data_IF_030338994322
#
_entry.id   IF_030338994322
#
_cell.length_a   1.000
_cell.length_b   1.000
_cell.length_c   1.000
_cell.angle_alpha   90.00
_cell.angle_beta   90.00
_cell.angle_gamma   90.00
#
_symmetry.space_group_name_H-M   'P 1'
#
loop_
_entity.id
_entity.type
_entity.pdbx_description
1 polymer ?
#
# COMPACT_ATOMS: atom_id res chain seq x y z
N UNK A 1 -3.33 -60.27 26.28
CA UNK A 1 -2.40 -59.05 27.08
C UNK A 1 -2.63 -57.89 25.58
N UNK A 2 -3.56 -57.19 25.91
CA UNK A 2 -4.16 -56.26 24.71
C UNK A 2 -3.14 -54.59 25.48
N UNK A 3 -2.50 -54.92 23.97
CA UNK A 3 -1.86 -53.36 23.80
C UNK A 3 -2.81 -51.61 23.14
N UNK A 4 -3.27 -51.30 24.29
CA UNK A 4 -4.22 -50.00 23.98
C UNK A 4 -2.83 -48.65 23.12
N UNK A 5 -3.03 -49.03 21.81
CA UNK A 5 -2.21 -47.74 21.26
C UNK A 5 -3.20 -46.58 21.13
N UNK A 6 -3.30 -46.09 21.71
CA UNK A 6 -4.05 -44.41 21.88
C UNK A 6 -3.07 -43.62 20.67
N UNK A 7 -3.92 -43.33 19.68
CA UNK A 7 -3.40 -42.22 18.69
C UNK A 7 -4.14 -41.10 19.27
N UNK A 8 -3.27 -40.35 19.28
CA UNK A 8 -3.11 -38.83 19.89
C UNK A 8 -3.17 -38.13 18.26
N UNK A 9 -4.72 -38.28 18.07
CA UNK A 9 -4.97 -37.30 16.51
C UNK A 9 -4.65 -35.46 17.38
N UNK A 10 -3.76 -35.18 17.46
CA UNK A 10 -3.72 -33.81 17.31
C UNK A 10 -4.52 -33.13 16.41
N UNK A 11 -5.54 -32.42 17.20
CA UNK A 11 -6.56 -31.77 16.50
C UNK A 11 -5.71 -30.21 15.81
N UNK A 12 -5.60 -30.58 14.44
CA UNK A 12 -4.56 -29.74 13.80
C UNK A 12 -5.50 -28.64 13.18
N UNK A 13 -6.56 -28.56 13.60
CA UNK A 13 -7.65 -26.68 13.11
C UNK A 13 -7.83 -26.31 13.99
N UNK A 14 -7.34 -25.31 13.96
CA UNK A 14 -7.39 -23.86 14.03
C UNK A 14 -6.37 -23.35 14.70
N UNK A 15 -5.91 -22.91 13.69
CA UNK A 15 -4.77 -21.53 13.94
C UNK A 15 -6.16 -20.48 13.24
N UNK A 16 -6.51 -19.79 14.07
CA UNK A 16 -7.77 -18.73 14.00
C UNK A 16 -7.03 -17.58 12.75
N UNK A 17 -7.20 -17.57 11.43
CA UNK A 17 -6.21 -16.91 10.50
C UNK A 17 -7.58 -15.70 10.03
N UNK A 18 -8.10 -15.35 10.65
CA UNK A 18 -9.40 -13.99 10.74
C UNK A 18 -8.17 -13.13 10.77
N UNK A 19 -8.60 -12.24 9.62
CA UNK A 19 -8.30 -11.01 9.49
C UNK A 19 -8.22 -10.16 10.70
N UNK A 20 -7.41 -10.01 11.82
CA UNK A 20 -7.17 -9.05 12.83
C UNK A 20 -7.55 -7.77 11.97
N UNK A 21 -8.90 -7.05 11.46
CA UNK A 21 -9.47 -5.92 11.48
C UNK A 21 -8.76 -4.96 12.40
N UNK A 22 -8.13 -4.48 11.73
CA UNK A 22 -7.69 -3.18 12.58
C UNK A 22 -7.19 -2.79 13.60
N UNK A 23 -5.23 -3.21 13.93
CA UNK A 23 -4.61 -2.79 15.05
C UNK A 23 -4.87 -1.31 15.41
N UNK A 24 -6.63 -1.14 16.27
CA UNK A 24 -6.30 0.11 17.25
C UNK A 24 -5.54 -0.17 18.44
N UNK A 25 -4.27 0.56 18.60
CA UNK A 25 -3.08 0.59 19.12
C UNK A 25 -3.34 2.59 19.73
N UNK A 26 -4.83 1.33 20.81
CA UNK A 26 -4.83 2.79 22.01
C UNK A 26 -3.48 3.32 22.44
N UNK A 27 -2.48 4.04 22.18
CA UNK A 27 -1.42 4.81 22.41
C UNK A 27 -2.15 6.13 22.88
N UNK A 28 -2.41 6.80 23.63
CA UNK A 28 -2.16 7.75 24.53
C UNK A 28 -1.48 8.85 23.29
N UNK A 29 -1.97 9.39 22.47
CA UNK A 29 -1.11 10.48 21.37
C UNK A 29 0.05 11.27 22.24
N UNK A 30 -0.18 11.85 23.53
CA UNK A 30 0.63 12.50 23.58
C UNK A 30 2.13 12.22 24.03
N UNK A 31 2.42 10.91 24.55
CA UNK A 31 3.84 10.38 25.00
C UNK A 31 4.83 10.31 23.84
N UNK A 32 4.72 10.20 22.58
CA UNK A 32 4.95 9.94 21.42
C UNK A 32 5.86 11.16 20.75
N UNK A 33 6.05 12.20 21.05
CA UNK A 33 6.27 13.45 20.53
C UNK A 33 7.92 13.50 20.72
N UNK A 34 8.59 13.02 21.82
CA UNK A 34 9.80 13.17 22.24
C UNK A 34 11.05 11.87 21.68
N UNK A 35 10.67 10.78 21.50
CA UNK A 35 12.02 9.96 20.49
C UNK A 35 12.63 10.20 19.72
N UNK A 36 13.55 11.25 19.78
CA UNK A 36 14.99 11.71 18.90
C UNK A 36 14.11 11.38 17.58
N UNK A 37 14.15 12.35 16.60
CA UNK A 37 14.22 12.77 15.59
C UNK A 37 15.59 12.85 14.94
N UNK A 38 16.24 11.94 15.11
CA UNK A 38 17.54 11.32 14.35
C UNK A 38 17.33 11.99 13.27
N UNK A 39 18.00 13.24 12.59
CA UNK A 39 17.93 13.73 11.34
C UNK A 39 18.66 12.27 10.26
N UNK A 40 17.66 12.01 10.23
CA UNK A 40 17.91 11.01 8.67
C UNK A 40 18.05 11.79 7.73
N UNK A 41 18.95 12.03 6.72
CA UNK A 41 19.31 13.18 5.62
C UNK A 41 18.84 12.16 4.63
N UNK A 42 17.33 13.19 4.13
CA UNK A 42 16.19 12.89 3.09
C UNK A 42 17.02 12.24 2.07
N UNK A 43 16.32 10.85 2.06
CA UNK A 43 16.41 10.07 0.81
C UNK A 43 16.62 10.56 -0.75
N UNK A 44 17.97 10.74 -1.43
CA UNK A 44 18.48 11.66 -2.71
C UNK A 44 17.09 11.53 -3.68
N UNK A 45 16.28 10.52 -3.48
CA UNK A 45 15.67 9.97 -4.85
C UNK A 45 14.47 11.14 -5.06
N UNK A 46 14.35 11.91 -4.36
CA UNK A 46 13.15 12.90 -4.68
C UNK A 46 13.96 13.89 -5.66
N UNK A 47 13.20 14.23 -6.90
CA UNK A 47 13.39 15.33 -7.38
C UNK A 47 11.95 15.99 -7.49
N UNK A 48 12.20 16.96 -6.69
CA UNK A 48 11.13 17.88 -6.19
C UNK A 48 10.20 17.84 -7.34
N UNK A 49 8.78 17.93 -7.67
CA UNK A 49 8.15 18.29 -8.86
C UNK A 49 7.18 17.26 -9.18
N UNK A 50 7.15 15.68 -9.23
CA UNK A 50 6.95 14.71 -9.66
C UNK A 50 6.16 14.12 -8.86
N UNK A 51 4.40 13.78 -8.46
CA UNK A 51 3.59 13.28 -7.95
C UNK A 51 3.60 12.22 -8.79
N UNK A 52 4.01 10.87 -8.37
CA UNK A 52 4.13 9.64 -8.64
C UNK A 52 2.83 8.93 -9.02
N UNK A 53 2.56 8.84 -10.26
CA UNK A 53 0.74 7.78 -10.06
C UNK A 53 0.81 6.79 -9.88
N UNK A 54 0.08 6.45 -8.52
CA UNK A 54 0.01 5.20 -7.89
C UNK A 54 -0.70 4.49 -8.44
N UNK A 55 -0.71 3.38 -8.86
CA UNK A 55 -1.30 2.61 -9.91
C UNK A 55 -1.70 1.32 -9.62
N UNK A 56 -0.29 0.48 -8.75
CA UNK A 56 -0.21 -0.57 -8.66
C UNK A 56 0.06 -0.83 -7.34
N UNK A 57 -0.16 -2.26 -7.01
CA UNK A 57 -0.04 -2.78 -5.94
C UNK A 57 1.93 -3.78 -6.12
N UNK A 58 2.69 -3.64 -4.75
CA UNK A 58 3.96 -3.71 -4.89
C UNK A 58 3.90 -4.83 -3.77
N UNK A 59 4.30 -6.00 -4.28
CA UNK A 59 4.87 -7.38 -3.77
C UNK A 59 6.74 -7.11 -3.39
N UNK A 60 7.42 -6.65 -1.64
CA UNK A 60 8.29 -6.47 -1.23
C UNK A 60 8.77 -7.82 -0.65
N UNK A 61 10.22 -8.63 -0.02
CA UNK A 61 10.02 -9.26 0.88
C UNK A 61 11.78 -9.49 -0.15
N UNK A 62 12.40 -9.82 1.45
CA UNK A 62 13.65 -10.51 1.06
C UNK A 62 14.19 -11.54 0.61
N UNK A 63 15.11 -12.01 -0.13
CA UNK A 63 15.89 -13.62 0.11
C UNK A 63 15.21 -14.39 0.35
N UNK A 64 14.77 -15.73 -0.09
CA UNK A 64 13.89 -16.69 1.28
C UNK A 64 12.80 -16.12 1.57
N UNK A 65 12.19 -15.09 1.92
CA UNK A 65 10.43 -14.81 2.17
C UNK A 65 9.30 -15.35 1.31
N UNK A 66 9.95 -16.19 0.01
CA UNK A 66 8.69 -17.22 -0.30
C UNK A 66 8.05 -16.22 -1.58
N UNK A 67 8.64 -15.06 -1.86
CA UNK A 67 8.15 -14.55 -2.90
C UNK A 67 7.56 -15.19 -4.43
N UNK A 68 8.55 -15.62 -4.82
CA UNK A 68 8.32 -16.38 -6.09
C UNK A 68 7.44 -17.95 -5.60
N UNK A 69 7.52 -18.80 -4.74
CA UNK A 69 6.55 -19.40 -4.28
C UNK A 69 5.26 -18.96 -4.26
N UNK A 70 4.82 -17.81 -3.76
CA UNK A 70 3.97 -17.08 -2.94
C UNK A 70 3.11 -16.74 -4.40
N UNK A 71 3.62 -15.52 -4.90
CA UNK A 71 3.48 -15.42 -6.15
C UNK A 71 2.87 -16.64 -7.26
N UNK A 72 3.19 -18.20 -7.35
CA UNK A 72 3.36 -18.73 -8.07
C UNK A 72 2.09 -19.48 -8.00
N UNK A 73 1.96 -19.83 -6.32
CA UNK A 73 0.82 -20.61 -5.90
C UNK A 73 -0.68 -19.59 -6.13
N UNK A 74 -0.79 -18.22 -5.78
CA UNK A 74 -1.62 -17.42 -5.82
C UNK A 74 -1.63 -17.20 -7.14
N UNK A 75 -0.89 -16.96 -8.04
CA UNK A 75 -1.27 -17.03 -9.90
C UNK A 75 -2.09 -18.31 -9.93
N UNK A 76 -1.53 -19.38 -10.01
CA UNK A 76 -2.33 -20.59 -10.23
C UNK A 76 -3.49 -20.85 -9.59
N UNK A 77 -4.17 -20.42 -8.44
CA UNK A 77 -4.80 -20.44 -7.57
C UNK A 77 -6.27 -19.17 -8.52
N UNK A 78 -6.09 -18.05 -8.17
CA UNK A 78 -6.87 -16.97 -8.91
C UNK A 78 -6.75 -17.32 -10.33
N UNK A 79 -5.89 -17.35 -11.40
CA UNK A 79 -5.88 -18.06 -12.88
C UNK A 79 -7.05 -19.30 -13.56
N UNK A 80 -6.97 -20.27 -11.87
CA UNK A 80 -7.86 -21.24 -12.33
C UNK A 80 -9.14 -20.93 -12.05
N UNK A 81 -9.77 -19.41 -11.53
CA UNK A 81 -10.80 -19.02 -10.93
C UNK A 81 -11.55 -19.70 -9.71
N UNK A 82 -10.49 -20.27 -8.41
CA UNK A 82 -10.04 -20.78 -7.56
C UNK A 82 -10.15 -19.47 -6.21
N UNK A 83 -10.61 -18.23 -6.89
CA UNK A 83 -10.84 -17.23 -5.74
C UNK A 83 -11.52 -15.99 -5.94
N UNK A 84 -11.34 -15.08 -5.28
CA UNK A 84 -11.74 -14.05 -5.28
C UNK A 84 -11.38 -12.98 -6.42
N UNK A 85 -9.95 -13.28 -6.69
CA UNK A 85 -9.45 -12.53 -7.69
C UNK A 85 -9.21 -13.95 -8.86
N UNK A 86 -9.88 -12.62 -10.21
CA UNK A 86 -8.80 -13.32 -10.99
C UNK A 86 -7.51 -12.76 -11.95
N UNK A 87 -6.53 -13.51 -11.90
CA UNK A 87 -5.21 -12.70 -12.44
C UNK A 87 -4.91 -13.29 -13.75
N UNK A 88 -4.34 -12.25 -14.17
CA UNK A 88 -3.56 -12.75 -15.74
C UNK A 88 -2.03 -12.38 -15.82
N UNK A 89 -1.02 -12.48 -16.38
CA UNK A 89 0.16 -12.15 -16.91
C UNK A 89 0.37 -11.45 -18.31
N UNK A 90 0.78 -10.43 -18.45
CA UNK A 90 0.83 -9.64 -19.55
C UNK A 90 1.53 -10.30 -20.38
N UNK A 91 2.53 -11.62 -20.22
CA UNK A 91 3.57 -11.96 -20.86
C UNK A 91 3.15 -13.69 -20.98
N UNK A 92 3.06 -14.63 -21.90
CA UNK A 92 3.29 -15.92 -22.06
C UNK A 92 4.55 -16.32 -21.30
N UNK A 93 5.61 -15.39 -21.63
CA UNK A 93 6.79 -16.25 -20.92
C UNK A 93 7.16 -16.42 -19.23
N UNK A 94 5.93 -14.65 -18.54
CA UNK A 94 5.72 -15.00 -17.17
C UNK A 94 4.83 -16.19 -16.84
N UNK A 95 3.55 -16.38 -17.64
CA UNK A 95 2.98 -17.20 -17.41
C UNK A 95 3.57 -18.84 -17.46
N UNK A 96 4.10 -19.26 -17.91
CA UNK A 96 4.47 -20.35 -17.99
C UNK A 96 5.95 -20.71 -17.19
N UNK A 97 6.69 -19.50 -16.86
CA UNK A 97 7.81 -19.79 -15.71
C UNK A 97 6.46 -19.81 -14.31
N UNK A 98 5.95 -19.08 -14.21
CA UNK A 98 4.62 -19.40 -12.65
C UNK A 98 4.51 -20.92 -12.58
N UNK A 99 3.76 -21.46 -13.83
CA UNK A 99 3.14 -22.94 -13.99
C UNK A 99 3.92 -23.74 -13.78
N UNK A 100 5.21 -23.36 -14.49
CA UNK A 100 7.11 -24.37 -14.25
C UNK A 100 7.08 -24.24 -12.94
N UNK A 101 6.86 -23.55 -12.57
CA UNK A 101 7.77 -23.47 -10.80
C UNK A 101 6.58 -24.35 -9.65
N UNK A 102 5.19 -24.23 -10.42
CA UNK A 102 3.86 -24.63 -9.68
C UNK A 102 4.37 -26.27 -9.68
N UNK A 103 4.66 -26.67 -11.38
CA UNK A 103 4.62 -27.94 -11.85
C UNK A 103 5.80 -28.99 -11.26
N UNK A 104 7.10 -28.19 -10.68
CA UNK A 104 8.25 -28.48 -10.48
C UNK A 104 7.56 -28.87 -9.10
N UNK A 105 7.11 -28.34 -8.56
CA UNK A 105 7.05 -28.71 -7.15
C UNK A 105 5.94 -29.92 -7.00
N UNK A 106 5.05 -29.80 -7.64
CA UNK A 106 3.85 -31.11 -7.95
C UNK A 106 4.41 -32.29 -8.23
N UNK A 107 5.07 -32.33 -9.10
CA UNK A 107 5.72 -33.50 -10.24
C UNK A 107 7.09 -33.84 -9.59
N UNK A 108 7.92 -32.98 -9.81
CA UNK A 108 9.07 -33.43 -8.83
C UNK A 108 9.49 -33.47 -7.73
N UNK A 109 8.49 -32.82 -6.89
CA UNK A 109 8.82 -32.73 -5.87
C UNK A 109 9.73 -31.57 -4.96
N UNK A 110 10.39 -30.74 -5.85
CA UNK A 110 11.52 -29.98 -5.87
C UNK A 110 11.05 -28.19 -5.62
N UNK A 111 11.93 -28.05 -4.53
CA UNK A 111 11.75 -26.24 -4.69
C UNK A 111 12.33 -25.74 -5.93
N UNK A 112 11.72 -25.20 -5.68
CA UNK A 112 12.14 -23.87 -7.18
C UNK A 112 13.22 -23.38 -6.76
N UNK A 113 14.49 -23.67 -7.97
CA UNK A 113 15.63 -22.74 -8.07
C UNK A 113 15.40 -21.16 -7.26
N UNK A 114 16.24 -20.64 -6.20
CA UNK A 114 16.17 -19.50 -5.98
C UNK A 114 16.68 -18.27 -7.72
N UNK A 115 15.71 -17.51 -7.28
CA UNK A 115 16.59 -15.85 -8.72
C UNK A 115 17.29 -15.63 -8.59
N UNK A 116 18.35 -16.11 -9.51
CA UNK A 116 19.24 -15.42 -9.77
C UNK A 116 19.71 -13.99 -10.43
N UNK A 117 18.25 -13.82 -11.24
CA UNK A 117 18.44 -12.69 -12.19
C UNK A 117 17.15 -11.77 -11.43
N UNK A 118 17.12 -10.79 -11.47
CA UNK A 118 15.49 -9.78 -11.11
C UNK A 118 14.82 -10.10 -12.77
N UNK A 119 13.67 -10.26 -12.12
CA UNK A 119 12.73 -10.58 -13.39
C UNK A 119 11.52 -10.30 -12.46
N UNK A 120 10.77 -9.49 -13.73
CA UNK A 120 9.68 -8.40 -13.51
C UNK A 120 8.62 -9.23 -13.72
N UNK A 121 7.64 -9.02 -12.90
CA UNK A 121 6.27 -9.89 -13.16
C UNK A 121 5.08 -8.79 -13.20
N UNK A 122 4.67 -8.89 -14.11
CA UNK A 122 3.20 -7.79 -13.90
C UNK A 122 2.10 -8.69 -14.87
N UNK A 123 1.09 -7.86 -13.65
CA UNK A 123 0.16 -8.99 -13.54
C UNK A 123 -1.27 -8.02 -13.69
N UNK A 124 -2.58 -8.85 -14.46
CA UNK A 124 -3.93 -7.54 -14.32
C UNK A 124 -4.52 -8.45 -13.26
N UNK A 125 -5.01 -7.78 -12.63
CA UNK A 125 -6.40 -8.20 -11.44
C UNK A 125 -7.36 -7.66 -11.73
N UNK A 126 -8.82 -8.75 -11.85
CA UNK A 126 -9.55 -8.40 -11.74
C UNK A 126 -10.22 -8.75 -10.24
N UNK A 127 -11.22 -7.98 -9.66
CA UNK A 127 -11.65 -7.80 -8.37
C UNK A 127 -13.06 -7.34 -8.32
N UNK A 128 -14.43 -7.72 -8.08
CA UNK A 128 -15.62 -7.20 -8.07
C UNK A 128 -15.72 -6.40 -9.42
N UNK A 129 -15.18 -7.01 -10.38
CA UNK A 129 -15.52 -5.98 -11.44
C UNK A 129 -14.63 -4.64 -11.78
N UNK A 130 -13.48 -4.41 -11.36
CA UNK A 130 -12.57 -3.23 -11.28
C UNK A 130 -10.85 -4.16 -11.47
N UNK A 131 -10.70 -3.53 -12.28
CA UNK A 131 -9.18 -3.84 -13.17
C UNK A 131 -8.04 -3.17 -12.01
N UNK A 132 -7.06 -3.93 -12.27
CA UNK A 132 -5.84 -3.44 -10.64
C UNK A 132 -4.55 -4.12 -11.57
N UNK A 133 -3.55 -3.06 -11.61
CA UNK A 133 -2.17 -3.68 -12.02
C UNK A 133 -1.59 -4.51 -10.38
N UNK A 134 -1.38 -5.45 -11.04
CA UNK A 134 0.00 -5.73 -9.60
C UNK A 134 1.71 -6.13 -10.38
N UNK A 135 2.33 -6.12 -9.61
CA UNK A 135 3.79 -5.75 -9.93
C UNK A 135 4.78 -6.68 -9.15
N UNK A 136 4.94 -7.35 -8.87
CA UNK A 136 5.93 -7.83 -8.47
C UNK A 136 7.43 -8.00 -9.12
N UNK A 137 8.31 -7.25 -8.78
CA UNK A 137 10.01 -7.34 -9.21
C UNK A 137 10.61 -8.53 -8.07
N UNK A 138 10.72 -9.57 -8.80
CA UNK A 138 11.62 -10.85 -8.46
C UNK A 138 13.07 -10.45 -8.35
N UNK A 139 13.67 -9.63 -7.53
CA UNK A 139 14.94 -9.36 -7.16
C UNK A 139 15.77 -10.20 -6.42
N UNK A 140 17.32 -10.49 -6.60
CA UNK A 140 17.53 -10.57 -5.80
C UNK A 140 18.26 -10.00 -4.03
N UNK A 141 18.04 -10.74 -3.11
CA UNK A 141 17.91 -9.46 -1.90
C UNK A 141 19.30 -8.69 -1.98
N UNK A 142 20.06 -8.31 -2.55
CA UNK A 142 21.38 -7.47 -2.79
C UNK A 142 20.75 -6.22 -3.55
N UNK A 143 19.83 -6.25 -4.05
CA UNK A 143 19.14 -5.26 -4.78
C UNK A 143 18.59 -4.25 -4.06
N UNK A 144 17.64 -4.84 -3.28
CA UNK A 144 16.63 -3.98 -2.19
C UNK A 144 17.57 -3.59 -0.91
N UNK A 145 19.07 -4.76 -0.37
CA UNK A 145 19.91 -4.00 0.17
C UNK A 145 20.50 -2.60 -0.20
N UNK A 146 20.99 -2.83 -1.28
CA UNK A 146 21.60 -1.46 -2.25
C UNK A 146 20.94 -0.81 -2.04
N UNK A 147 19.33 -0.30 -2.68
CA UNK A 147 18.82 0.85 -2.80
C UNK A 147 18.43 1.23 -1.51
N UNK A 148 17.53 0.32 -0.31
CA UNK A 148 17.55 1.06 0.71
C UNK A 148 18.30 0.57 2.19
N UNK A 149 19.23 0.27 1.91
CA UNK A 149 20.15 0.16 3.35
C UNK A 149 21.61 1.02 2.84
N UNK A 150 21.84 0.54 1.50
CA UNK A 150 23.50 1.20 1.12
C UNK A 150 23.14 2.57 0.09
N UNK A 151 21.59 2.71 -0.29
CA UNK A 151 21.36 4.39 -1.17
C UNK A 151 22.62 4.06 -2.30
N UNK A 152 23.04 3.09 -3.08
CA UNK A 152 23.23 3.31 -3.83
C UNK A 152 22.18 3.37 -5.39
N UNK A 153 22.90 4.14 -6.26
CA UNK A 153 22.12 4.42 -7.18
C UNK A 153 22.99 3.61 -8.58
N UNK A 154 22.07 2.47 -9.07
CA UNK A 154 22.35 1.96 -10.76
C UNK A 154 21.08 1.69 -11.27
N UNK A 155 21.31 0.87 -12.41
CA UNK A 155 19.75 1.11 -12.90
C UNK A 155 19.09 0.25 -12.34
N UNK A 156 19.65 -1.47 -11.64
CA UNK A 156 18.22 -2.02 -10.91
C UNK A 156 17.79 -1.45 -9.49
N UNK A 157 18.62 -0.89 -9.07
CA UNK A 157 17.79 -0.11 -7.64
C UNK A 157 17.13 0.83 -8.31
N UNK A 158 17.36 2.07 -9.45
CA UNK A 158 16.22 2.83 -10.09
C UNK A 158 15.05 2.11 -10.66
N UNK A 159 15.01 1.22 -11.16
CA UNK A 159 14.08 0.75 -11.29
C UNK A 159 13.26 -0.06 -10.26
N UNK A 160 13.79 -0.39 -9.49
CA UNK A 160 13.24 -0.98 -7.93
C UNK A 160 12.85 0.11 -7.62
N UNK A 161 13.11 1.39 -7.19
CA UNK A 161 12.78 2.97 -6.77
C UNK A 161 11.66 3.23 -7.13
N UNK A 162 11.70 3.05 -8.82
CA UNK A 162 10.69 3.30 -9.52
C UNK A 162 9.12 3.02 -9.13
N UNK A 163 8.94 1.38 -8.97
CA UNK A 163 8.42 0.73 -8.48
C UNK A 163 7.48 1.01 -7.42
N UNK A 164 8.38 1.38 -6.30
CA UNK A 164 8.09 1.78 -4.59
C UNK A 164 7.60 2.70 -5.33
N UNK A 165 7.98 4.25 -5.85
CA UNK A 165 7.72 5.51 -6.33
C UNK A 165 5.88 5.09 -6.05
N UNK A 166 5.83 3.78 -7.41
CA UNK A 166 4.17 3.62 -8.16
C UNK A 166 3.06 2.68 -7.46
N UNK A 167 3.61 3.07 -6.04
CA UNK A 167 2.77 1.87 -5.23
C UNK A 167 1.68 2.80 -4.54
N UNK A 168 0.43 2.00 -4.98
CA UNK A 168 -0.87 2.41 -4.68
C UNK A 168 -1.63 0.83 -3.65
N UNK A 169 -0.85 0.15 -3.27
CA UNK A 169 -0.70 -0.66 -2.30
C UNK A 169 0.72 -1.38 -2.09
N UNK A 170 1.15 -1.77 -0.96
CA UNK A 170 2.53 -2.65 -0.84
C UNK A 170 1.75 -3.73 0.05
N UNK A 171 2.23 -4.87 -0.39
CA UNK A 171 2.89 -6.49 0.52
C UNK A 171 4.10 -7.01 0.78
N UNK A 172 3.93 -6.93 2.09
CA UNK A 172 5.68 -7.25 2.54
C UNK A 172 5.41 -8.77 3.15
N UNK A 173 6.30 -9.12 2.44
CA UNK A 173 6.41 -10.46 2.55
C UNK A 173 8.13 -10.98 4.10
N UNK A 174 7.74 -11.85 4.78
CA UNK A 174 8.44 -12.13 5.52
C UNK A 174 8.36 -13.28 6.63
N UNK A 175 9.53 -13.85 6.21
CA UNK A 175 9.92 -15.39 6.97
C UNK A 175 10.36 -15.03 8.17
N UNK A 176 9.36 -15.82 9.45
CA UNK A 176 9.36 -15.58 10.30
C UNK A 176 10.59 -16.51 11.31
N UNK A 177 11.01 -17.54 10.42
CA UNK A 177 12.71 -18.23 10.95
C UNK A 177 13.90 -17.12 10.82
N UNK A 178 13.47 -16.45 9.75
CA UNK A 178 14.86 -15.59 9.38
C UNK A 178 14.68 -14.31 10.54
N UNK A 179 14.05 -13.99 10.75
CA UNK A 179 13.47 -13.04 12.14
C UNK A 179 14.23 -13.42 13.47
N UNK A 180 13.77 -14.54 13.44
CA UNK A 180 13.79 -15.66 15.04
C UNK A 180 15.35 -16.09 15.09
N UNK A 181 15.86 -16.12 14.25
CA UNK A 181 17.12 -16.93 14.46
C UNK A 181 18.69 -16.65 14.65
N UNK A 182 18.15 -14.98 15.23
CA UNK A 182 19.31 -14.63 15.82
C UNK A 182 20.38 -14.19 15.63
N UNK A 183 20.83 -14.64 13.99
CA UNK A 183 22.02 -13.83 13.40
C UNK A 183 22.06 -12.69 13.35
N UNK A 184 22.64 -12.13 13.69
CA UNK A 184 22.65 -10.08 14.12
C UNK A 184 22.40 -9.62 13.11
N UNK A 185 23.79 -10.16 12.19
CA UNK A 185 23.73 -9.93 10.58
C UNK A 185 22.72 -9.38 9.72
N UNK A 186 21.95 -10.79 9.48
CA UNK A 186 21.03 -11.24 8.79
C UNK A 186 19.85 -10.60 8.86
N UNK A 187 19.08 -10.51 10.20
CA UNK A 187 18.14 -9.67 11.18
C UNK A 187 17.98 -8.86 10.88
N UNK A 188 19.16 -7.98 11.09
CA UNK A 188 18.85 -6.16 11.78
C UNK A 188 19.25 -5.60 10.25
N UNK A 189 19.88 -6.41 9.46
CA UNK A 189 19.54 -5.52 8.28
C UNK A 189 18.49 -5.68 7.18
N UNK A 190 17.68 -6.92 7.31
CA UNK A 190 16.34 -7.00 6.86
C UNK A 190 15.26 -6.15 7.42
N UNK A 191 15.34 -5.75 9.05
CA UNK A 191 14.49 -4.95 9.86
C UNK A 191 15.03 -3.40 9.20
N UNK A 192 16.41 -2.81 8.97
CA UNK A 192 16.36 -1.84 8.85
C UNK A 192 15.74 -1.68 7.53
N UNK A 193 16.26 -2.40 6.14
CA UNK A 193 15.81 -2.53 4.94
C UNK A 193 14.02 -1.96 4.51
N UNK A 194 13.55 -2.85 5.31
CA UNK A 194 12.04 -2.86 5.38
C UNK A 194 11.84 -1.62 5.66
N UNK A 195 12.12 -0.99 6.62
CA UNK A 195 11.66 0.01 7.67
C UNK A 195 12.26 1.43 6.61
N UNK A 196 13.16 1.36 6.14
CA UNK A 196 13.52 2.45 4.90
C UNK A 196 12.87 2.37 3.60
N UNK A 197 12.50 1.16 3.12
CA UNK A 197 10.93 1.08 1.92
C UNK A 197 10.44 1.69 2.67
N UNK A 198 9.47 1.37 3.74
CA UNK A 198 8.23 2.45 4.12
C UNK A 198 8.32 3.10 5.11
N UNK A 199 9.82 3.71 4.99
CA UNK A 199 10.06 5.84 5.16
C UNK A 199 9.65 5.98 4.06
N UNK A 200 10.18 5.47 3.15
CA UNK A 200 10.77 6.18 1.69
C UNK A 200 8.94 6.52 1.33
N UNK A 201 8.28 5.66 1.00
CA UNK A 201 6.71 4.99 1.07
C UNK A 201 5.57 6.57 1.30
N UNK A 202 5.90 6.63 2.84
CA UNK A 202 5.40 7.22 3.63
C UNK A 202 5.70 8.71 3.33
N UNK A 203 7.12 9.27 2.98
CA UNK A 203 7.38 10.56 2.71
C UNK A 203 7.48 11.13 0.97
N UNK A 204 6.60 9.80 0.37
CA UNK A 204 6.07 10.62 -1.16
C UNK A 204 4.53 10.90 -0.73
N UNK A 205 4.64 11.89 -1.71
CA UNK A 205 3.02 13.01 -2.12
C UNK A 205 2.05 11.47 -1.81
N UNK A 206 1.54 11.53 -0.69
CA UNK A 206 0.42 10.42 -0.72
C UNK A 206 0.25 9.00 -0.56
N UNK A 207 1.85 9.14 0.10
CA UNK A 207 2.60 8.19 0.40
C UNK A 207 1.48 7.43 2.46
N UNK A 208 1.30 8.75 2.64
CA UNK A 208 0.17 8.10 4.33
C UNK A 208 -0.86 7.40 4.03
N UNK A 209 -1.49 7.34 2.91
CA UNK A 209 -2.64 6.91 2.82
C UNK A 209 -2.39 5.39 2.05
N UNK A 210 -1.62 4.63 1.75
CA UNK A 210 -0.95 3.85 0.91
C UNK A 210 -1.11 2.40 1.85
N UNK A 211 -2.40 1.67 1.74
CA UNK A 211 -2.01 -0.05 2.47
C UNK A 211 -1.12 -0.34 2.29
N UNK A 212 -0.37 -1.06 3.89
CA UNK A 212 0.45 -1.82 4.22
C UNK A 212 -0.03 -3.15 4.99
N UNK A 213 0.23 -4.27 4.35
CA UNK A 213 0.19 -5.58 4.64
C UNK A 213 1.55 -6.27 5.07
N UNK A 214 1.42 -6.35 5.96
CA UNK A 214 2.99 -7.70 6.85
C UNK A 214 2.32 -9.01 6.24
N UNK A 215 3.08 -9.59 6.07
CA UNK A 215 2.37 -11.16 5.67
C UNK A 215 3.56 -12.08 6.24
N UNK A 216 3.33 -13.05 7.17
CA UNK A 216 4.18 -13.60 7.60
C UNK A 216 4.19 -15.31 7.18
N UNK A 217 5.07 -15.63 6.09
CA UNK A 217 5.10 -16.81 4.80
C UNK A 217 5.34 -17.68 5.92
N UNK A 218 5.40 -19.05 5.43
CA UNK A 218 5.23 -20.95 6.07
C UNK A 218 4.74 -20.37 7.12
N UNK A 219 3.68 -19.92 7.51
CA UNK A 219 3.11 -20.53 8.80
C UNK A 219 3.06 -21.80 9.36
N UNK A 220 3.14 -22.77 8.22
CA UNK A 220 2.84 -24.05 8.80
C UNK A 220 4.40 -24.55 9.49
N UNK A 221 5.46 -24.26 9.04
CA UNK A 221 6.42 -24.92 9.36
C UNK A 221 6.86 -23.76 10.76
N UNK A 222 6.40 -22.75 11.10
CA UNK A 222 6.26 -21.73 11.84
C UNK A 222 5.77 -21.44 12.90
N UNK A 223 4.48 -22.48 12.97
CA UNK A 223 3.14 -22.44 13.54
C UNK A 223 3.74 -22.51 15.39
N UNK A 224 4.24 -23.30 15.88
CA UNK A 224 5.00 -23.33 17.13
C UNK A 224 5.85 -22.34 17.69
N UNK A 225 6.76 -21.70 17.13
CA UNK A 225 7.15 -20.57 16.87
C UNK A 225 6.17 -19.11 16.91
N UNK A 226 5.30 -18.99 15.98
CA UNK A 226 4.30 -17.77 16.15
C UNK A 226 3.27 -18.25 17.12
N UNK A 227 3.08 -19.57 17.74
CA UNK A 227 2.23 -19.77 18.85
C UNK A 227 2.96 -19.47 20.33
N UNK A 228 4.19 -19.73 20.19
CA UNK A 228 5.25 -19.25 20.98
C UNK A 228 4.92 -18.06 21.75
N UNK A 229 5.12 -16.91 20.77
CA UNK A 229 4.56 -15.84 20.81
C UNK A 229 3.49 -14.73 21.11
N UNK A 230 2.39 -15.80 21.12
CA UNK A 230 1.45 -14.98 21.45
C UNK A 230 0.43 -14.87 20.46
N UNK A 231 0.70 -15.92 19.04
CA UNK A 231 -0.23 -15.69 17.46
C UNK A 231 0.75 -14.49 16.85
N UNK A 232 0.13 -14.35 15.13
CA UNK A 232 0.87 -13.63 14.63
C UNK A 232 1.56 -11.65 15.04
N UNK A 233 0.19 -11.53 16.01
CA UNK A 233 0.55 -10.44 16.30
C UNK A 233 1.72 -9.97 17.69
N UNK A 234 1.23 -11.13 18.09
CA UNK A 234 2.89 -10.96 18.95
C UNK A 234 4.03 -11.52 18.93
N UNK A 235 4.03 -12.81 18.07
CA UNK A 235 5.40 -12.05 17.28
C UNK A 235 5.80 -11.19 16.72
N UNK A 236 4.61 -9.91 15.83
CA UNK A 236 5.23 -9.11 14.99
C UNK A 236 5.26 -8.25 16.15
N UNK A 237 4.69 -8.11 16.90
CA UNK A 237 5.31 -6.86 18.25
C UNK A 237 6.81 -6.84 19.02
N UNK A 238 7.37 -8.49 18.95
CA UNK A 238 8.51 -8.56 19.28
C UNK A 238 9.15 -8.94 18.22
N UNK A 239 9.23 -9.22 16.97
CA UNK A 239 10.18 -9.07 15.87
C UNK A 239 10.14 -7.65 14.67
N UNK A 240 8.57 -7.36 14.53
CA UNK A 240 8.59 -6.12 13.52
C UNK A 240 8.30 -4.96 14.15
N UNK A 241 8.72 -4.93 15.46
CA UNK A 241 8.20 -3.55 16.29
C UNK A 241 8.58 -2.10 15.30
N UNK A 242 10.14 -2.05 15.01
CA UNK A 242 10.10 -1.07 14.31
C UNK A 242 9.62 -0.83 13.04
N UNK A 243 9.10 -2.13 12.39
CA UNK A 243 7.71 -1.73 11.21
C UNK A 243 6.46 -1.47 11.71
N UNK A 244 6.12 -1.57 12.96
CA UNK A 244 5.05 -1.31 13.70
C UNK A 244 5.18 0.13 13.53
N UNK A 245 6.26 0.37 14.35
CA UNK A 245 6.52 2.15 14.94
C UNK A 245 6.53 2.87 13.43
N UNK A 246 6.74 2.66 12.25
CA UNK A 246 6.84 3.04 11.21
C UNK A 246 5.49 3.57 10.77
N UNK A 247 4.39 2.15 10.73
CA UNK A 247 3.31 1.94 10.23
C UNK A 247 2.34 1.42 11.15
N UNK A 248 1.82 2.44 11.88
CA UNK A 248 1.30 2.23 12.78
C UNK A 248 -0.45 1.64 12.93
N UNK A 249 -0.80 1.44 11.40
CA UNK A 249 -1.99 1.27 10.94
C UNK A 249 -1.31 -0.13 9.93
N UNK A 250 -0.64 -1.00 10.44
CA UNK A 250 0.26 -2.54 9.91
C UNK A 250 -0.82 -3.22 9.63
N UNK A 251 -1.47 -4.13 9.04
CA UNK A 251 -2.52 -5.21 8.85
C UNK A 251 -1.61 -6.35 8.55
N UNK A 252 -1.37 -7.38 9.62
CA UNK A 252 -0.86 -8.31 9.97
C UNK A 252 -1.66 -9.73 8.99
N UNK A 253 -0.96 -10.63 8.44
CA UNK A 253 -1.73 -11.63 7.43
C UNK A 253 -0.39 -13.02 7.97
N UNK A 254 -0.87 -14.03 7.89
CA UNK A 254 -0.06 -15.46 7.77
C UNK A 254 -0.52 -15.98 6.60
N UNK A 255 0.31 -16.75 5.81
CA UNK A 255 0.16 -17.42 4.66
C UNK A 255 1.14 -18.65 4.81
N UNK A 256 0.37 -19.82 3.93
CA UNK A 256 0.80 -20.94 3.51
C UNK A 256 0.97 -21.34 2.51
N UNK A 257 1.63 -21.03 1.59
CA UNK A 257 1.44 -21.12 0.17
C UNK A 257 1.65 -22.45 -0.03
N UNK A 258 2.77 -23.50 0.03
CA UNK A 258 3.05 -24.38 0.01
C UNK A 258 3.54 -25.19 1.56
N UNK A 259 3.03 -26.07 1.80
CA UNK A 259 3.47 -27.26 2.87
C UNK A 259 4.81 -27.57 2.51
N UNK A 260 5.48 -27.97 3.84
CA UNK A 260 6.75 -28.59 3.98
C UNK A 260 6.41 -30.01 4.43
N UNK A 261 6.83 -30.72 3.48
CA UNK A 261 7.21 -32.35 4.46
C UNK A 261 8.57 -32.53 4.16
N UNK A 262 8.47 -33.72 5.26
CA UNK A 262 10.02 -34.48 5.04
C UNK A 262 10.00 -35.88 4.17
N UNK A 263 10.67 -36.09 3.64
CA UNK A 263 11.01 -37.30 2.75
C UNK A 263 11.51 -38.54 3.43
N UNK A 264 11.45 -39.51 3.15
CA UNK A 264 12.64 -40.60 3.84
C UNK A 264 13.77 -40.50 4.01
N UNK A 265 14.36 -39.29 3.45
CA UNK A 265 15.29 -39.29 3.90
C UNK A 265 15.55 -38.05 4.77
N UNK A 266 14.90 -37.72 5.03
CA UNK A 266 14.98 -36.48 6.28
C UNK A 266 14.63 -34.99 5.44
N UNK A 267 14.99 -35.10 3.97
CA UNK A 267 15.19 -33.60 3.31
C UNK A 267 13.27 -33.14 3.26
N UNK A 268 13.38 -31.68 3.47
CA UNK A 268 12.36 -31.30 3.39
C UNK A 268 11.89 -30.86 1.64
N UNK A 269 10.53 -31.45 1.24
CA UNK A 269 10.40 -31.40 0.03
C UNK A 269 8.72 -30.70 0.31
N UNK A 270 8.83 -29.96 -0.82
CA UNK A 270 6.74 -29.26 -1.17
C UNK A 270 5.89 -30.06 -1.11
N UNK A 271 4.79 -30.24 -0.38
CA UNK A 271 3.22 -30.93 -0.70
C UNK A 271 2.36 -30.15 -0.74
N UNK A 272 2.25 -30.52 -2.19
CA UNK A 272 0.79 -29.66 -2.90
C UNK A 272 -0.29 -30.23 -2.09
N UNK A 273 -0.36 -31.21 -1.91
CA UNK A 273 -1.91 -31.91 -1.58
C UNK A 273 -2.55 -31.33 -1.20
N UNK A 274 -1.63 -30.27 0.25
CA UNK A 274 -2.57 -29.75 1.28
C UNK A 274 -2.86 -28.20 0.07
N UNK A 275 -3.90 -27.81 0.56
CA UNK A 275 -4.29 -26.27 0.04
C UNK A 275 -3.55 -25.33 0.39
N UNK A 276 -3.28 -24.55 -0.58
CA UNK A 276 -2.73 -23.37 -0.33
C UNK A 276 -3.86 -22.56 0.88
N UNK A 277 -2.90 -21.40 2.01
CA UNK A 277 -3.39 -20.54 2.92
C UNK A 277 -3.67 -19.31 2.36
N UNK A 278 -4.19 -18.30 2.96
CA UNK A 278 -4.38 -16.87 2.88
C UNK A 278 -3.68 -15.97 1.67
N UNK A 279 -3.65 -16.94 0.92
CA UNK A 279 -2.67 -16.07 -0.22
C UNK A 279 -3.27 -14.94 -0.80
N UNK A 280 -5.29 -14.89 -1.09
CA UNK A 280 -5.94 -13.72 -1.97
C UNK A 280 -5.95 -12.47 -0.55
N UNK A 281 -5.58 -12.84 0.35
CA UNK A 281 -6.29 -11.81 1.92
C UNK A 281 -5.52 -10.57 1.86
N UNK A 282 -4.10 -10.43 1.38
CA UNK A 282 -3.15 -9.46 1.39
C UNK A 282 -3.63 -8.27 0.23
N UNK A 283 -3.68 -9.36 -0.87
CA UNK A 283 -4.46 -8.38 -2.26
C UNK A 283 -5.67 -7.44 -1.89
N UNK A 284 -6.47 -8.87 -1.39
CA UNK A 284 -7.92 -8.11 -1.16
C UNK A 284 -7.76 -6.98 -0.86
N UNK A 285 -7.11 -7.09 0.84
CA UNK A 285 -6.88 -5.95 1.55
C UNK A 285 -6.43 -4.30 1.26
N UNK A 286 -5.28 -4.82 0.43
CA UNK A 286 -4.86 -3.65 -0.76
C UNK A 286 -6.06 -3.40 -1.39
N UNK A 287 -6.56 -4.13 -1.96
CA UNK A 287 -7.59 -3.71 -3.41
C UNK A 287 -9.09 -2.84 -2.66
N UNK A 288 -9.23 -2.70 -1.38
CA UNK A 288 -10.11 -2.76 -0.93
C UNK A 288 -9.79 -1.10 -0.35
N UNK A 289 -8.79 -1.24 0.04
CA UNK A 289 -8.02 -0.07 0.69
C UNK A 289 -8.15 1.23 -0.29
N UNK A 290 -7.85 0.64 -1.77
CA UNK A 290 -7.18 1.57 -3.14
C UNK A 290 -8.75 1.73 -3.53
N UNK A 291 -9.78 0.98 -3.74
CA UNK A 291 -10.95 1.27 -4.07
C UNK A 291 -11.46 2.79 -2.86
N UNK A 292 -11.34 2.51 -1.34
CA UNK A 292 -11.95 3.34 -0.79
C UNK A 292 -11.22 4.66 -0.96
N UNK A 293 -10.31 4.70 -0.73
CA UNK A 293 -9.41 6.00 -1.12
C UNK A 293 -9.88 6.45 -2.15
N UNK A 294 -10.02 5.81 -3.44
CA UNK A 294 -10.07 6.42 -4.99
C UNK A 294 -12.00 6.91 -4.63
N UNK A 295 -12.44 6.29 -3.99
CA UNK A 295 -13.52 7.07 -4.13
C UNK A 295 -13.68 8.04 -3.14
N UNK A 296 -12.94 8.35 -1.70
CA UNK A 296 -13.03 9.31 -1.02
C UNK A 296 -12.47 10.49 -2.02
N UNK A 297 -11.34 10.12 -2.27
CA UNK A 297 -10.30 11.50 -3.28
C UNK A 297 -11.68 11.91 -4.52
N UNK A 298 -12.32 11.67 -4.74
CA UNK A 298 -13.59 11.81 -5.63
C UNK A 298 -14.46 12.56 -5.12
N UNK A 299 -14.75 12.21 -3.95
CA UNK A 299 -16.05 13.07 -3.00
C UNK A 299 -15.38 14.42 -2.76
N UNK A 300 -13.90 14.47 -2.23
CA UNK A 300 -13.22 15.67 -1.69
C UNK A 300 -13.14 16.44 -3.36
N UNK A 301 -12.92 15.67 -4.18
CA UNK A 301 -12.42 17.31 -5.49
C UNK A 301 -14.09 17.73 -5.94
N UNK A 302 -15.13 17.07 -5.75
CA UNK A 302 -16.56 16.90 -6.20
C UNK A 302 -17.10 18.01 -4.72
N UNK A 303 -16.99 17.67 -3.54
CA UNK A 303 -17.10 18.79 -2.51
C UNK A 303 -16.24 20.26 -2.84
N UNK A 304 -15.27 20.39 -2.97
CA UNK A 304 -13.87 21.37 -3.67
C UNK A 304 -14.93 21.87 -4.82
N UNK A 305 -15.13 21.68 -5.89
CA UNK A 305 -15.57 21.98 -7.43
C UNK A 305 -16.93 22.40 -6.93
N UNK A 306 -17.83 22.01 -5.83
CA UNK A 306 -19.25 22.81 -5.63
C UNK A 306 -18.79 24.27 -4.95
N UNK A 307 -17.68 23.93 -4.07
CA UNK A 307 -17.39 25.02 -2.82
C UNK A 307 -16.95 26.65 -4.27
N UNK A 308 -15.87 25.94 -5.02
CA UNK A 308 -15.45 26.98 -5.89
C UNK A 308 -16.90 27.70 -6.45
N UNK A 309 -17.65 26.29 -6.89
CA UNK A 309 -18.82 27.31 -8.00
C UNK A 309 -19.64 27.81 -6.97
N UNK A 310 -20.01 27.98 -5.93
CA UNK A 310 -20.77 29.01 -5.01
C UNK A 310 -20.01 29.59 -4.56
N UNK A 311 -18.72 29.83 -4.36
CA UNK A 311 -17.73 31.25 -4.08
C UNK A 311 -18.07 31.96 -5.17
N UNK A 312 -17.75 31.15 -6.41
CA UNK A 312 -17.72 32.19 -7.52
C UNK A 312 -18.94 32.84 -8.04
N UNK A 313 -20.59 32.39 -7.59
CA UNK A 313 -21.56 33.24 -7.82
C UNK A 313 -21.59 33.91 -6.92
N UNK A 314 -21.47 33.85 -5.79
CA UNK A 314 -21.17 34.57 -4.85
C UNK A 314 -20.43 35.95 -4.77
N UNK A 315 -19.14 35.97 -5.48
CA UNK A 315 -18.79 37.09 -5.71
C UNK A 315 -19.51 37.89 -6.94
N UNK A 316 -20.22 37.08 -7.63
CA UNK A 316 -20.76 37.67 -9.10
C UNK A 316 -21.45 38.62 -9.07
N UNK A 317 -22.61 38.10 -7.75
CA UNK A 317 -23.33 38.34 -7.40
C UNK A 317 -23.53 40.10 -6.48
N UNK A 318 -22.53 39.77 -5.16
CA UNK A 318 -21.43 41.09 -5.17
C UNK A 318 -21.05 42.28 -6.00
N UNK A 319 -20.36 41.75 -6.96
CA UNK A 319 -19.74 42.31 -8.40
C UNK A 319 -21.36 43.09 -9.11
N UNK A 320 -22.23 42.36 -9.17
CA UNK A 320 -23.66 43.07 -9.75
C UNK A 320 -24.11 44.00 -9.13
N UNK A 321 -24.60 44.15 -8.01
CA UNK A 321 -24.65 44.94 -6.43
C UNK A 321 -24.02 46.08 -6.11
N UNK A 322 -22.41 45.76 -6.46
CA UNK A 322 -21.66 47.12 -6.04
C UNK A 322 -21.91 47.74 -7.27
N UNK A 323 -22.47 46.98 -9.08
CA UNK A 323 -22.15 47.71 -10.05
C UNK A 323 -23.59 48.41 -10.03
N UNK A 324 -24.73 48.39 -9.74
CA UNK A 324 -25.69 48.53 -9.38
C UNK A 324 -25.76 49.80 -8.26
N UNK A 325 -25.51 49.71 -7.68
CA UNK A 325 -24.82 50.88 -6.38
C UNK A 325 -24.62 52.16 -6.70
N UNK A 326 -23.38 51.41 -7.87
CA UNK A 326 -22.83 53.01 -8.42
C UNK A 326 -24.07 53.33 -9.45
N UNK A 327 -24.30 52.85 -10.27
CA UNK A 327 -25.27 53.10 -10.99
C UNK A 327 -25.76 54.39 -10.68
N UNK A 328 -26.93 53.82 -9.30
CA UNK A 328 -27.93 54.40 -8.55
C UNK A 328 -27.04 55.69 -8.23
N UNK A 329 -25.79 55.90 -7.52
CA UNK A 329 -25.15 57.10 -6.78
C UNK A 329 -24.58 57.82 -8.54
N UNK A 330 -24.41 57.14 -9.35
CA UNK A 330 -23.79 58.14 -10.63
C UNK A 330 -25.37 58.79 -11.09
N UNK A 331 -26.24 58.38 -11.12
CA UNK A 331 -28.08 58.99 -11.56
C UNK A 331 -28.55 59.83 -10.58
N UNK A 332 -27.99 59.84 -9.33
CA UNK A 332 -28.38 60.65 -8.62
C UNK A 332 -27.76 62.32 -8.41
N UNK A 333 -26.36 62.07 -8.82
CA UNK A 333 -25.68 62.30 -8.40
C UNK A 333 -25.78 63.71 -10.20
N UNK A 334 -26.29 63.33 -11.31
CA UNK A 334 -26.77 63.72 -12.51
C UNK A 334 -28.59 64.38 -12.38
N UNK A 335 -28.67 63.82 -11.72
CA UNK A 335 -30.28 64.51 -11.01
C UNK A 335 -29.60 65.76 -10.19
N UNK A 336 -29.04 65.79 -9.09
CA UNK A 336 -28.38 66.85 -8.44
C UNK A 336 -28.07 68.36 -9.15
N UNK A 337 -27.19 67.67 -10.11
CA UNK A 337 -26.17 68.51 -11.07
C UNK A 337 -27.60 69.50 -11.78
N UNK A 338 -28.21 68.74 -12.25
CA UNK A 338 -29.60 69.27 -13.25
C UNK A 338 -30.56 70.25 -12.41
N UNK A 339 -30.72 69.62 -11.21
CA UNK A 339 -31.34 70.70 -10.44
C UNK A 339 -30.85 71.91 -10.13
N UNK A 340 -29.69 71.83 -9.83
CA UNK A 340 -28.98 73.33 -9.65
C UNK A 340 -28.99 73.90 -11.17
N UNK A 341 -28.68 73.35 -11.83
CA UNK A 341 -28.54 74.07 -13.35
C UNK A 341 -29.44 74.75 -13.79
N UNK A 342 -31.09 74.30 -13.53
CA UNK A 342 -32.00 74.35 -13.36
C UNK A 342 -32.91 75.77 -12.35
N UNK A 343 -32.19 75.22 -11.26
CA UNK A 343 -32.24 76.74 -9.85
C UNK A 343 -30.99 77.47 -10.54
N UNK A 344 -30.16 78.03 -11.14
CA UNK A 344 -29.34 78.65 -11.39
C UNK A 344 -29.44 79.34 -12.55
N UNK A 345 -30.68 78.45 -14.08
CA UNK A 345 -30.74 79.39 -15.06
C UNK A 345 -32.19 80.41 -14.76
N UNK A 346 -33.15 79.41 -13.96
CA UNK A 346 -34.08 80.35 -13.48
C UNK A 346 -33.94 81.52 -12.41
N UNK A 347 -32.95 81.66 -12.04
CA UNK A 347 -32.44 83.03 -11.21
C UNK A 347 -31.99 83.65 -12.24
N UNK A 348 -31.27 83.49 -12.97
CA UNK A 348 -30.54 84.27 -13.91
C UNK A 348 -31.60 84.88 -14.87
N UNK A 349 -32.80 84.12 -15.39
CA UNK A 349 -34.03 84.68 -15.83
C UNK A 349 -34.97 85.88 -15.41
N UNK A 350 -35.28 85.59 -13.85
CA UNK A 350 -35.79 86.43 -12.50
C UNK A 350 -34.91 87.41 -12.26
N UNK A 351 -33.59 87.56 -12.39
CA UNK A 351 -32.86 88.99 -12.10
C UNK A 351 -32.63 89.56 -13.25
N UNK A 352 -32.82 89.16 -14.68
CA UNK A 352 -32.74 89.99 -15.83
C UNK A 352 -34.08 90.60 -16.18
N UNK A 353 -35.28 90.22 -15.76
CA UNK A 353 -36.16 90.52 -16.21
C UNK A 353 -37.08 90.66 -15.00
N UNK A 354 -37.07 90.72 -14.10
CA UNK A 354 -37.33 91.79 -12.70
C UNK A 354 -36.18 93.33 -12.44
#
# INVERSE_FOLDING_TARGET
>A
MSTNNRNNQVNEDELDLSVDSSIDLGLDGDTLLEATATSIAPMQFLRSGDQPTRDRIVILGRTRAGKTIYLSRLYEQCWRGNGEIHMETSSGKSHLALLNAVAEMAEHRRWPKATDNSTYLDFQLTWQGHAFTMVSLDYPGEVFRRAFVEQIEDANTAELIDHVKRAAGVVLLIDPIVLSSGKIGDAADDDYGMVQALRFIRGLPGGETVPIGLVLTKIDINADLIRHHGGLRGFANKYCNNLIRVVPALTLFGTCAVRSRRDALGKEIPDLNKPARGLENPIIFCLRNIVANRIKSRDETTKRSQQEFIQREIKQDAEAETKDTRFWLWANVVLLVGLAAVGVLTWIVVRNFL
#
